data_IF_775270767107
#
_entry.id   IF_775270767107
#
_cell.length_a   1.000
_cell.length_b   1.000
_cell.length_c   1.000
_cell.angle_alpha   90.00
_cell.angle_beta   90.00
_cell.angle_gamma   90.00
#
_symmetry.space_group_name_H-M   'P 1'
#
loop_
_entity.id
_entity.type
_entity.pdbx_description
1 polymer ?
#
# COMPACT_ATOMS: atom_id res chain seq x y z
N UNK A 1 15.53 -10.44 -40.39
CA UNK A 1 16.05 -11.61 -38.97
C UNK A 1 15.33 -11.51 -37.93
N UNK A 2 14.38 -11.93 -37.17
CA UNK A 2 14.12 -12.27 -36.24
C UNK A 2 14.63 -11.64 -34.78
N UNK A 3 14.16 -10.74 -34.38
CA UNK A 3 14.76 -10.32 -32.90
C UNK A 3 15.04 -11.37 -31.83
N UNK A 4 16.02 -11.54 -31.57
CA UNK A 4 16.32 -12.55 -30.02
C UNK A 4 14.95 -12.46 -29.11
N UNK A 5 14.82 -13.67 -28.33
CA UNK A 5 14.04 -13.58 -27.38
C UNK A 5 14.00 -12.39 -26.31
N UNK A 6 15.34 -12.31 -26.15
CA UNK A 6 16.07 -11.14 -24.93
C UNK A 6 15.75 -10.17 -25.50
N UNK A 7 16.13 -9.85 -26.60
CA UNK A 7 15.63 -8.26 -27.32
C UNK A 7 14.43 -8.20 -27.34
N UNK A 8 13.27 -8.98 -27.72
CA UNK A 8 12.14 -8.98 -27.31
C UNK A 8 11.67 -8.49 -26.46
N UNK A 9 11.92 -9.39 -25.50
CA UNK A 9 11.68 -8.72 -23.73
C UNK A 9 12.06 -7.82 -23.15
N UNK A 10 13.34 -7.28 -23.40
CA UNK A 10 13.83 -6.16 -23.19
C UNK A 10 13.27 -4.66 -23.68
N UNK A 11 12.33 -4.82 -25.38
CA UNK A 11 11.75 -3.99 -25.80
C UNK A 11 10.37 -4.15 -25.22
N UNK A 12 9.71 -4.78 -24.96
CA UNK A 12 8.52 -4.98 -24.06
C UNK A 12 8.80 -3.76 -22.16
N UNK A 13 9.93 -4.77 -21.79
CA UNK A 13 10.35 -3.49 -20.63
C UNK A 13 10.62 -2.40 -20.24
N UNK A 14 11.19 -2.04 -21.66
CA UNK A 14 11.29 -0.75 -21.97
C UNK A 14 10.33 0.13 -22.50
N UNK A 15 9.39 -0.15 -23.49
CA UNK A 15 7.70 0.11 -23.72
C UNK A 15 6.53 -0.02 -22.31
N UNK A 16 7.02 -0.94 -21.40
CA UNK A 16 6.12 -0.84 -20.20
C UNK A 16 6.45 0.58 -19.06
N UNK A 17 8.01 0.91 -19.06
CA UNK A 17 9.09 1.81 -17.98
C UNK A 17 8.35 2.96 -18.77
N UNK A 18 7.81 3.02 -20.15
CA UNK A 18 7.75 4.38 -20.64
C UNK A 18 6.23 4.53 -19.91
N UNK A 19 5.58 3.98 -20.58
CA UNK A 19 3.83 3.74 -19.97
C UNK A 19 3.86 4.28 -18.43
N UNK A 20 4.45 3.60 -17.79
CA UNK A 20 4.30 3.63 -16.16
C UNK A 20 4.64 5.33 -15.79
N UNK A 21 6.21 5.65 -16.52
CA UNK A 21 6.94 7.11 -16.56
C UNK A 21 5.47 8.06 -16.65
N UNK A 22 4.81 7.95 -17.81
CA UNK A 22 4.09 8.88 -18.79
C UNK A 22 2.22 8.61 -17.65
N UNK A 23 1.84 7.38 -17.03
CA UNK A 23 1.03 7.59 -16.45
C UNK A 23 1.01 8.07 -14.71
N UNK A 24 2.29 8.03 -14.80
CA UNK A 24 3.01 8.52 -13.21
C UNK A 24 2.77 10.45 -13.37
N UNK A 25 3.39 10.78 -14.54
CA UNK A 25 3.25 12.17 -14.40
C UNK A 25 2.05 13.08 -15.01
N UNK A 26 1.29 12.27 -15.47
CA UNK A 26 -0.07 12.47 -15.79
C UNK A 26 -1.46 12.04 -14.65
N UNK A 27 -1.36 10.92 -14.10
CA UNK A 27 -2.18 10.83 -13.26
C UNK A 27 -1.66 11.24 -11.78
N UNK A 28 -2.12 12.18 -11.37
CA UNK A 28 -2.49 13.18 -9.97
C UNK A 28 -3.25 12.32 -9.52
N UNK A 29 -3.80 11.27 -9.22
CA UNK A 29 -4.70 11.12 -8.17
C UNK A 29 -3.90 9.95 -7.16
N UNK A 30 -5.02 10.30 -5.57
CA UNK A 30 -4.61 9.52 -4.53
C UNK A 30 -2.71 9.79 -3.94
N UNK A 31 -2.32 8.21 -4.13
CA UNK A 31 -0.52 8.42 -3.41
C UNK A 31 0.30 8.84 -4.35
N UNK A 32 0.10 9.04 -5.48
CA UNK A 32 0.71 9.75 -6.62
C UNK A 32 1.01 11.26 -6.20
N UNK A 33 -0.17 12.35 -5.74
CA UNK A 33 -0.01 13.31 -6.16
C UNK A 33 0.82 13.47 -4.36
N UNK A 34 0.50 12.88 -3.33
CA UNK A 34 1.36 12.99 -1.64
C UNK A 34 2.78 12.57 -2.32
N UNK A 35 3.06 11.70 -2.86
CA UNK A 35 4.49 11.27 -2.74
C UNK A 35 5.57 12.54 -4.01
N UNK A 36 4.65 13.29 -5.09
CA UNK A 36 5.27 14.34 -5.58
C UNK A 36 5.40 15.71 -4.88
N UNK A 37 4.55 15.72 -3.55
CA UNK A 37 5.20 16.96 -2.88
C UNK A 37 6.01 16.72 -1.71
N UNK A 38 6.18 15.51 -1.01
CA UNK A 38 7.66 14.84 -0.71
C UNK A 38 8.66 14.74 -1.98
N UNK A 39 8.75 14.16 -3.28
CA UNK A 39 10.02 14.00 -3.81
C UNK A 39 9.79 14.67 -5.56
N UNK A 40 9.53 15.91 -5.97
CA UNK A 40 9.61 15.89 -7.14
C UNK A 40 10.09 15.18 -8.04
N UNK A 41 11.09 14.27 -7.84
CA UNK A 41 12.12 13.73 -9.04
C UNK A 41 11.43 12.25 -8.99
N UNK A 42 10.58 12.49 -8.20
CA UNK A 42 9.25 10.56 -8.57
C UNK A 42 8.80 10.75 -10.13
N UNK A 43 9.15 9.71 -10.33
CA UNK A 43 9.69 8.18 -10.16
C UNK A 43 11.28 8.01 -10.18
N UNK A 44 12.13 7.86 -9.48
CA UNK A 44 13.31 7.77 -9.44
C UNK A 44 13.65 6.86 -8.70
N UNK A 45 15.15 5.94 -9.06
CA UNK A 45 15.89 5.16 -8.03
C UNK A 45 16.48 5.85 -7.24
N UNK A 46 16.47 6.69 -6.60
CA UNK A 46 17.50 7.75 -5.49
C UNK A 46 16.65 6.78 -4.05
N UNK A 47 15.42 6.69 -4.11
CA UNK A 47 14.07 5.97 -2.80
C UNK A 47 14.84 4.55 -2.74
N UNK A 48 14.76 4.07 -3.34
CA UNK A 48 15.07 2.59 -3.70
C UNK A 48 16.92 2.37 -3.62
N UNK A 49 17.62 3.05 -3.24
CA UNK A 49 18.91 2.79 -3.21
C UNK A 49 18.44 3.23 -1.77
N UNK A 50 18.08 4.58 -0.96
CA UNK A 50 18.74 4.36 0.64
C UNK A 50 17.24 3.83 1.22
N UNK A 51 16.15 3.16 0.69
CA UNK A 51 15.44 1.52 1.01
C UNK A 51 16.33 0.68 1.20
N UNK A 52 16.85 0.36 0.35
CA UNK A 52 18.19 -0.58 0.78
C UNK A 52 19.39 -0.65 1.64
N UNK A 53 19.68 0.84 1.92
CA UNK A 53 20.88 0.87 3.13
C UNK A 53 20.20 0.73 4.36
N UNK A 54 18.81 1.07 4.81
CA UNK A 54 18.46 1.17 6.11
C UNK A 54 17.73 -0.08 6.40
N UNK A 55 17.98 -0.93 7.53
CA UNK A 55 17.13 -2.04 8.10
C UNK A 55 15.93 -2.04 7.30
N UNK A 56 15.45 -3.39 7.26
CA UNK A 56 13.94 -3.40 6.89
C UNK A 56 12.72 -2.90 7.27
N UNK A 57 12.94 -2.80 8.68
CA UNK A 57 11.96 -2.56 9.78
C UNK A 57 11.92 -0.65 9.11
N UNK A 58 12.21 0.01 9.33
CA UNK A 58 12.73 1.13 8.79
C UNK A 58 12.36 1.84 6.89
N UNK A 59 12.91 0.67 6.54
CA UNK A 59 12.61 1.01 4.63
C UNK A 59 11.35 1.07 4.52
N UNK A 60 10.57 -0.48 5.64
CA UNK A 60 8.74 -0.35 5.43
C UNK A 60 7.91 0.99 6.15
N UNK A 61 8.60 1.66 7.26
CA UNK A 61 7.88 2.68 7.73
C UNK A 61 8.26 3.86 6.80
N UNK A 62 9.40 3.88 5.89
CA UNK A 62 9.19 5.45 5.12
C UNK A 62 8.57 4.71 4.33
N UNK A 63 8.51 3.93 3.38
CA UNK A 63 7.15 3.26 2.39
C UNK A 63 5.94 3.92 3.50
N UNK A 64 5.57 3.39 4.35
CA UNK A 64 4.25 3.55 5.04
C UNK A 64 3.88 4.87 5.04
N UNK A 65 4.63 5.87 5.26
CA UNK A 65 4.72 7.07 6.00
C UNK A 65 4.86 8.07 4.44
N UNK A 66 5.58 7.74 3.44
CA UNK A 66 5.85 8.03 2.44
C UNK A 66 4.60 8.11 1.25
N UNK A 67 3.81 6.78 1.12
CA UNK A 67 2.69 6.15 1.09
C UNK A 67 1.09 7.22 1.38
N UNK A 68 1.74 7.17 2.59
CA UNK A 68 0.11 7.51 3.98
C UNK A 68 -0.12 6.30 4.39
N UNK A 69 -0.25 5.49 3.78
CA UNK A 69 -0.37 3.63 3.95
C UNK A 69 0.15 3.16 5.04
N UNK A 70 -0.06 4.10 6.39
CA UNK A 70 0.33 4.26 8.06
C UNK A 70 -0.87 4.28 8.95
N UNK A 71 -0.49 2.73 10.23
CA UNK A 71 -1.81 2.93 11.01
C UNK A 71 -1.67 4.14 11.72
N UNK A 72 -2.04 5.20 11.44
CA UNK A 72 -2.74 6.56 12.57
C UNK A 72 -3.87 6.61 12.55
N UNK A 73 -4.23 7.21 13.39
CA UNK A 73 -5.92 7.75 13.72
C UNK A 73 -6.55 7.82 12.38
N UNK A 74 -6.08 8.79 11.41
CA UNK A 74 -6.79 9.37 9.87
C UNK A 74 -7.30 8.40 8.88
N UNK A 75 -5.76 7.35 8.75
CA UNK A 75 -6.10 6.14 7.90
C UNK A 75 -6.62 4.94 8.38
N UNK A 76 -7.11 4.35 10.12
CA UNK A 76 -7.52 3.79 10.64
C UNK A 76 -9.13 4.03 10.76
N UNK A 77 -9.35 5.90 10.94
CA UNK A 77 -10.93 6.00 10.71
C UNK A 77 -11.60 5.68 9.60
N UNK A 78 -10.73 6.50 8.64
CA UNK A 78 -11.35 5.76 7.07
C UNK A 78 -11.99 4.54 6.97
N UNK A 79 -11.58 3.31 7.78
CA UNK A 79 -11.85 2.42 7.28
C UNK A 79 -13.06 1.57 8.80
N UNK A 80 -13.02 2.53 9.35
CA UNK A 80 -14.16 2.00 10.71
C UNK A 80 -12.96 1.45 11.89
N UNK A 81 -11.77 1.43 12.25
CA UNK A 81 -11.23 0.31 12.86
C UNK A 81 -11.03 1.61 14.41
N UNK A 82 -11.39 2.76 14.37
CA UNK A 82 -11.59 3.97 15.21
C UNK A 82 -12.06 4.79 14.95
N UNK A 83 -12.41 5.44 16.48
CA UNK A 83 -14.31 6.05 16.37
C UNK A 83 -13.90 7.47 15.95
N UNK A 84 -12.82 8.00 15.91
CA UNK A 84 -12.07 9.56 15.72
C UNK A 84 -10.35 8.88 14.88
N UNK A 85 -10.40 10.40 14.55
CA UNK A 85 -9.21 10.57 13.33
C UNK A 85 -8.68 11.29 14.59
N UNK A 86 -9.04 11.89 15.26
CA UNK A 86 -8.44 12.93 15.94
C UNK A 86 -6.82 12.24 16.87
N UNK A 87 -6.09 13.26 16.65
CA UNK A 87 -4.66 12.80 17.08
C UNK A 87 -4.77 12.51 18.79
N UNK A 88 -4.42 11.17 19.54
CA UNK A 88 -4.27 11.08 20.14
C UNK A 88 -3.31 11.72 21.46
N UNK A 89 -2.27 12.83 20.86
CA UNK A 89 -1.18 13.16 21.45
C UNK A 89 -1.89 14.62 21.79
N UNK A 90 -2.19 15.17 21.04
CA UNK A 90 -2.60 16.65 21.01
C UNK A 90 -4.14 17.09 21.19
N UNK A 91 -5.10 15.83 20.41
CA UNK A 91 -6.54 15.97 20.45
C UNK A 91 -6.83 17.05 19.42
N UNK A 92 -6.04 17.98 18.92
CA UNK A 92 -6.41 19.25 18.19
C UNK A 92 -7.02 18.96 16.82
N UNK A 93 -6.37 17.94 16.20
CA UNK A 93 -6.60 17.64 14.66
C UNK A 93 -6.51 16.02 14.26
N UNK A 94 -7.02 16.04 13.08
CA UNK A 94 -6.81 14.13 13.13
C UNK A 94 -5.37 14.21 12.88
N UNK A 95 -5.16 13.27 12.84
CA UNK A 95 -3.69 12.72 12.75
C UNK A 95 -2.93 12.00 11.22
N UNK A 96 -2.65 13.19 10.68
CA UNK A 96 -2.04 12.86 9.33
C UNK A 96 -0.82 12.16 9.33
N UNK A 97 0.08 11.94 8.54
CA UNK A 97 1.02 11.96 8.59
C UNK A 97 1.93 13.15 8.61
N UNK A 98 1.52 14.35 7.55
CA UNK A 98 1.93 15.81 7.92
C UNK A 98 1.30 16.23 9.87
N UNK A 99 0.25 15.81 9.62
CA UNK A 99 0.29 16.11 11.31
C UNK A 99 1.53 15.76 12.10
N UNK A 100 1.37 14.37 12.38
CA UNK A 100 2.77 13.50 12.90
C UNK A 100 3.72 14.15 12.83
N UNK A 101 4.06 14.55 11.41
CA UNK A 101 5.44 14.35 11.76
C UNK A 101 6.10 16.08 11.75
N UNK A 102 5.05 17.12 11.37
CA UNK A 102 5.66 18.46 11.59
C UNK A 102 4.73 19.21 12.11
N UNK A 103 3.18 19.27 12.40
CA UNK A 103 2.15 20.07 13.00
C UNK A 103 1.79 19.73 14.61
N UNK A 104 2.28 18.32 15.00
CA UNK A 104 1.74 18.30 16.12
C UNK A 104 2.44 18.82 17.25
N UNK A 105 2.35 19.71 18.38
CA UNK A 105 2.79 20.75 18.73
C UNK A 105 3.71 18.93 20.36
N UNK A 106 2.75 17.88 20.64
CA UNK A 106 3.08 17.03 21.33
C UNK A 106 4.20 16.32 20.57
N UNK A 107 4.62 16.34 19.11
CA UNK A 107 6.06 15.43 18.68
C UNK A 107 7.09 16.71 17.81
N UNK A 108 6.07 17.99 17.76
CA UNK A 108 7.45 19.28 17.57
C UNK A 108 8.73 19.27 18.61
N UNK A 109 8.03 19.18 19.39
CA UNK A 109 9.43 19.32 21.18
C UNK A 109 10.83 18.06 20.85
N UNK A 110 10.25 17.44 20.09
CA UNK A 110 11.34 16.43 20.16
C UNK A 110 12.15 16.64 18.84
N UNK A 111 12.71 17.83 19.22
CA UNK A 111 13.72 18.00 18.12
C UNK A 111 14.85 16.97 17.74
N UNK A 112 14.97 17.00 16.20
CA UNK A 112 15.97 16.89 15.14
C UNK A 112 17.48 16.68 15.65
N UNK A 113 17.60 15.29 16.41
CA UNK A 113 18.70 14.84 17.02
C UNK A 113 18.89 13.15 17.38
N UNK A 114 17.75 12.33 18.06
CA UNK A 114 17.46 10.96 17.83
C UNK A 114 16.26 11.04 17.73
N UNK A 115 16.20 10.16 16.61
CA UNK A 115 15.07 9.52 16.46
C UNK A 115 14.86 8.03 17.67
N UNK A 116 14.34 8.78 19.37
CA UNK A 116 13.70 7.81 19.63
C UNK A 116 12.35 7.19 19.39
N UNK A 117 12.24 6.38 18.79
CA UNK A 117 10.92 5.49 18.28
C UNK A 117 10.49 5.14 20.07
N UNK A 118 10.44 6.45 20.89
CA UNK A 118 9.03 6.05 21.47
C UNK A 118 7.91 5.51 21.26
N UNK A 119 7.59 4.10 21.32
CA UNK A 119 6.77 2.96 20.79
C UNK A 119 5.84 3.29 19.89
N UNK A 120 6.24 3.64 18.86
CA UNK A 120 4.82 3.59 17.68
C UNK A 120 4.24 2.52 18.50
N UNK A 121 2.47 3.87 18.37
CA UNK A 121 1.57 2.39 18.75
C UNK A 121 1.79 1.26 18.56
N UNK A 122 1.76 0.26 19.09
CA UNK A 122 2.27 -1.03 18.75
C UNK A 122 2.09 -1.23 17.67
N UNK A 123 2.13 -1.28 16.40
CA UNK A 123 1.94 -1.54 14.68
C UNK A 123 1.04 -3.26 15.13
N UNK A 124 0.21 -3.06 16.09
CA UNK A 124 -0.87 -4.00 15.88
C UNK A 124 -1.57 -4.06 14.59
N UNK A 125 -1.27 -4.08 13.68
CA UNK A 125 -2.18 -4.35 12.13
C UNK A 125 -2.64 -5.67 12.28
N UNK A 126 -3.96 -5.91 12.66
CA UNK A 126 -4.55 -7.01 13.73
C UNK A 126 -4.83 -8.02 11.79
N UNK A 127 -4.15 -7.46 11.07
CA UNK A 127 -4.23 -8.44 9.81
C UNK A 127 -2.98 -8.90 9.12
N UNK A 128 -1.46 -8.79 10.19
CA UNK A 128 -0.29 -9.55 10.23
C UNK A 128 0.16 -10.71 11.32
N UNK A 129 -0.81 -11.15 11.96
CA UNK A 129 -0.38 -11.69 12.66
C UNK A 129 -2.13 -12.55 13.21
N UNK A 130 -2.29 -14.25 11.96
CA UNK A 130 -3.08 -15.12 12.36
C UNK A 130 -3.69 -15.19 14.20
N UNK A 131 -4.73 -14.29 14.81
CA UNK A 131 -4.82 -14.73 16.08
C UNK A 131 -5.52 -15.78 15.35
N UNK A 132 -5.27 -16.90 15.81
CA UNK A 132 -6.00 -18.51 15.97
C UNK A 132 -7.17 -18.03 16.84
N UNK A 133 -8.57 -17.99 16.42
CA UNK A 133 -9.50 -17.64 17.40
C UNK A 133 -9.95 -18.85 17.77
N UNK A 134 -9.79 -19.04 18.46
CA UNK A 134 -10.70 -20.59 19.65
C UNK A 134 -12.09 -20.75 19.02
N UNK A 135 -11.91 -21.87 18.46
CA UNK A 135 -12.88 -22.84 18.03
C UNK A 135 -14.43 -22.93 18.89
N UNK A 136 -15.00 -22.10 19.24
CA UNK A 136 -16.03 -22.67 20.47
C UNK A 136 -16.56 -23.51 19.52
N UNK A 137 -16.48 -24.60 20.76
CA UNK A 137 -16.69 -26.15 20.52
C UNK A 137 -18.39 -25.77 20.62
N UNK A 138 -19.23 -25.79 19.40
CA UNK A 138 -21.02 -25.99 19.89
C UNK A 138 -20.97 -26.79 18.69
N UNK A 139 -21.39 -28.32 19.07
CA UNK A 139 -22.14 -29.15 18.45
C UNK A 139 -23.03 -28.89 17.84
N UNK A 140 -23.35 -29.54 16.57
CA UNK A 140 -24.76 -30.13 16.34
C UNK A 140 -24.90 -30.31 14.51
N UNK A 141 -24.71 -31.98 14.65
CA UNK A 141 -25.91 -32.24 14.10
C UNK A 141 -25.68 -32.62 12.60
N UNK A 142 -25.01 -33.74 11.97
CA UNK A 142 -25.33 -34.65 10.67
C UNK A 142 -25.93 -33.95 9.72
N UNK A 143 -26.00 -34.11 8.22
CA UNK A 143 -26.77 -33.43 7.43
C UNK A 143 -26.15 -33.32 5.98
N UNK A 144 -25.90 -34.39 5.46
CA UNK A 144 -25.74 -35.54 4.02
C UNK A 144 -25.33 -34.54 2.99
N UNK A 145 -24.39 -35.33 2.18
CA UNK A 145 -23.71 -35.08 0.89
C UNK A 145 -24.46 -34.97 -0.12
N UNK A 146 -24.31 -34.14 -0.97
CA UNK A 146 -24.59 -34.47 -2.58
C UNK A 146 -23.80 -33.53 -3.16
N UNK A 147 -23.13 -34.13 -4.01
CA UNK A 147 -21.96 -33.56 -5.27
C UNK A 147 -22.58 -32.94 -6.29
N UNK A 148 -22.30 -31.62 -6.51
CA UNK A 148 -22.48 -30.90 -7.72
C UNK A 148 -21.08 -31.10 -8.46
N UNK A 149 -21.06 -31.65 -9.81
CA UNK A 149 -19.94 -31.49 -10.84
C UNK A 149 -19.90 -30.09 -11.56
N UNK A 150 -19.13 -28.94 -11.15
CA UNK A 150 -19.73 -27.90 -12.44
C UNK A 150 -18.47 -27.99 -13.53
N UNK A 151 -19.07 -28.26 -14.63
CA UNK A 151 -18.17 -28.34 -15.77
C UNK A 151 -17.92 -26.81 -16.33
N UNK A 152 -16.85 -26.71 -16.88
CA UNK A 152 -16.51 -25.49 -17.44
C UNK A 152 -17.16 -25.76 -19.14
N UNK A 153 -17.61 -24.38 -19.45
CA UNK A 153 -17.75 -24.15 -20.95
C UNK A 153 -16.82 -23.04 -21.20
N UNK A 154 -16.42 -22.77 -22.18
CA UNK A 154 -15.57 -22.10 -23.23
C UNK A 154 -16.41 -21.14 -23.64
N UNK A 155 -15.89 -19.88 -23.81
CA UNK A 155 -16.36 -19.09 -25.14
C UNK A 155 -15.35 -17.99 -24.79
N UNK A 156 -14.16 -18.17 -26.36
CA UNK A 156 -14.05 -18.05 -27.35
C UNK A 156 -15.00 -16.98 -28.26
N UNK A 157 -14.97 -15.77 -28.72
CA UNK A 157 -13.69 -15.39 -29.29
C UNK A 157 -14.57 -14.96 -30.61
N UNK A 158 -15.06 -13.79 -30.32
CA UNK A 158 -15.37 -12.92 -32.04
C UNK A 158 -14.70 -11.12 -31.78
N UNK A 159 -13.86 -11.25 -32.60
CA UNK A 159 -13.71 -9.77 -33.63
C UNK A 159 -12.98 -10.50 -34.89
N UNK A 160 -14.20 -9.76 -35.94
CA UNK A 160 -14.02 -8.91 -37.39
C UNK A 160 -14.76 -9.67 -38.47
N UNK A 161 -15.34 -8.59 -38.82
CA UNK A 161 -15.26 -8.46 -40.54
C UNK A 161 -15.94 -7.12 -40.79
N UNK A 162 -15.81 -5.95 -40.93
CA UNK A 162 -16.13 -4.96 -41.80
C UNK A 162 -14.58 -4.70 -43.03
N UNK A 163 -14.94 -5.38 -44.04
CA UNK A 163 -14.58 -4.79 -45.20
C UNK A 163 -14.98 -5.59 -46.47
N UNK A 164 -15.80 -4.88 -47.42
CA UNK A 164 -15.87 -4.77 -48.74
C UNK A 164 -17.43 -4.63 -49.03
#
# INVERSE_FOLDING_TARGET
>A
MAASPAAAKQTFKEAQRELWKQRWEVELSGSNARIRTINESTPSKAFHKLAQTVPRRHASLLIQLRTGHIPLNAYLNRFGHVESANCPACDQRAETVEHYLTHCPAYEQDDIGGISLSPLPPIHCPRYFPQRRPSAISSLTHGRRVGSSFSLTHNALELGEVLD
#
